data_IF_347985139284
#
_entry.id   IF_347985139284
#
_cell.length_a   1.000
_cell.length_b   1.000
_cell.length_c   1.000
_cell.angle_alpha   90.00
_cell.angle_beta   90.00
_cell.angle_gamma   90.00
#
_symmetry.space_group_name_H-M   'P 1'
#
loop_
_entity.id
_entity.type
_entity.pdbx_description
1 polymer ?
#
# COMPACT_ATOMS: atom_id res chain seq x y z
N UNK A 1 -7.94 -2.39 -12.16
CA UNK A 1 -8.21 -1.26 -11.06
C UNK A 1 -7.47 -0.91 -10.09
N UNK A 2 -7.03 0.25 -9.26
CA UNK A 2 -6.13 0.33 -8.10
C UNK A 2 -7.06 -0.65 -6.61
N UNK A 3 -8.26 -0.52 -6.66
CA UNK A 3 -8.77 -1.19 -5.46
C UNK A 3 -8.61 -2.79 -5.20
N UNK A 4 -8.30 -3.70 -7.11
CA UNK A 4 -8.26 -4.71 -6.99
C UNK A 4 -6.85 -5.11 -6.69
N UNK A 5 -6.23 -4.30 -6.92
CA UNK A 5 -4.66 -4.55 -6.83
C UNK A 5 -4.59 -4.57 -5.28
N UNK A 6 -4.82 -3.78 -4.65
CA UNK A 6 -5.08 -3.58 -2.88
C UNK A 6 -5.31 -5.49 -2.70
N UNK A 7 -6.96 -5.18 -2.97
CA UNK A 7 -7.25 -6.92 -2.52
C UNK A 7 -6.68 -8.44 -2.78
N UNK A 8 -5.91 -8.41 -4.06
CA UNK A 8 -5.29 -9.52 -4.47
C UNK A 8 -3.97 -9.30 -3.29
N UNK A 9 -3.23 -8.14 -3.64
CA UNK A 9 -2.21 -7.99 -3.03
C UNK A 9 -2.24 -8.55 -1.52
N UNK A 10 -3.02 -7.62 -0.56
CA UNK A 10 -3.02 -8.53 0.85
C UNK A 10 -3.53 -9.84 0.85
N UNK A 11 -4.38 -10.45 -0.23
CA UNK A 11 -4.74 -11.54 -0.17
C UNK A 11 -3.41 -12.94 -0.52
N UNK A 12 -2.18 -12.52 -1.34
CA UNK A 12 -0.97 -13.19 -1.90
C UNK A 12 -0.06 -13.24 -1.11
N UNK A 13 0.45 -11.92 -0.38
CA UNK A 13 1.31 -11.58 -0.41
C UNK A 13 1.22 -11.60 1.35
N UNK A 14 0.58 -11.00 1.73
CA UNK A 14 0.42 -10.91 3.61
C UNK A 14 -1.09 -11.40 4.15
N UNK A 15 -2.04 -12.12 4.11
CA UNK A 15 -3.32 -12.57 4.49
C UNK A 15 -3.84 -12.18 5.31
N UNK A 16 -3.11 -11.99 6.49
CA UNK A 16 -3.99 -10.67 7.59
C UNK A 16 -4.13 -9.41 7.53
N UNK A 17 -2.62 -8.88 6.93
CA UNK A 17 -2.88 -7.26 6.41
C UNK A 17 -4.18 -7.28 5.89
N UNK A 18 -4.86 -6.28 6.06
CA UNK A 18 -6.23 -5.79 5.46
C UNK A 18 -6.13 -4.59 4.79
N UNK A 19 -6.55 -5.41 3.49
CA UNK A 19 -6.60 -4.33 1.96
C UNK A 19 -6.79 -3.26 1.90
N UNK A 20 -7.37 -2.71 2.91
CA UNK A 20 -8.13 -0.83 3.28
C UNK A 20 -6.19 -0.27 3.94
N UNK A 21 -5.65 -0.69 4.51
CA UNK A 21 -3.93 -0.52 4.90
C UNK A 21 -3.23 -0.10 3.85
N UNK A 22 -3.51 -1.17 2.76
CA UNK A 22 -2.67 -0.74 1.29
C UNK A 22 -3.20 0.17 0.80
N UNK A 23 -4.59 0.06 0.72
CA UNK A 23 -5.34 1.33 -0.07
C UNK A 23 -5.04 2.53 0.40
N UNK A 24 -4.88 2.97 1.99
CA UNK A 24 -4.56 3.95 2.66
C UNK A 24 -3.05 4.32 2.40
N UNK A 25 -2.26 3.56 2.23
CA UNK A 25 -0.85 3.82 1.89
C UNK A 25 -0.80 4.43 0.66
N UNK A 26 -1.20 3.64 -1.14
CA UNK A 26 -1.53 4.19 -2.13
C UNK A 26 -2.65 5.57 -2.00
N UNK A 27 -3.02 6.33 -1.08
CA UNK A 27 -3.80 6.99 -0.79
C UNK A 27 -3.32 8.81 -0.93
N UNK A 28 -2.16 7.83 0.37
CA UNK A 28 -1.67 9.00 1.00
C UNK A 28 0.30 9.25 0.17
N UNK A 29 0.42 8.31 -0.66
CA UNK A 29 1.41 8.34 -1.34
C UNK A 29 0.86 9.04 -3.00
N UNK A 30 0.28 8.42 -3.61
CA UNK A 30 0.31 9.34 -4.99
C UNK A 30 -1.54 9.15 -5.73
N UNK A 31 -2.26 9.45 -4.18
CA UNK A 31 -3.58 9.48 -4.78
C UNK A 31 -3.89 8.19 -5.31
N UNK A 32 -3.86 7.13 -5.13
CA UNK A 32 -4.26 5.81 -5.98
C UNK A 32 -3.36 5.49 -7.31
N UNK A 33 -2.18 6.32 -7.53
CA UNK A 33 -1.59 6.62 -8.89
C UNK A 33 -2.00 7.39 -9.99
N UNK A 34 -2.90 8.50 -9.11
CA UNK A 34 -2.89 9.53 -9.64
C UNK A 34 -1.98 11.08 -9.92
N UNK A 35 -1.18 10.69 -8.88
CA UNK A 35 -0.26 11.49 -8.72
C UNK A 35 1.43 10.61 -9.12
N UNK A 36 1.99 10.68 -10.54
CA UNK A 36 2.85 10.04 -10.69
C UNK A 36 4.19 10.61 -10.80
N UNK A 37 4.45 11.78 -10.26
CA UNK A 37 5.61 12.42 -9.96
C UNK A 37 6.62 11.72 -9.12
N UNK A 38 7.87 12.04 -9.81
CA UNK A 38 9.33 11.10 -8.91
C UNK A 38 9.11 12.43 -7.75
N UNK A 39 9.40 11.98 -5.92
CA UNK A 39 9.69 12.70 -5.09
C UNK A 39 10.92 13.49 -5.44
N UNK A 40 11.16 14.59 -4.50
CA UNK A 40 12.31 15.40 -4.42
C UNK A 40 13.56 14.16 -3.74
N UNK A 41 12.91 13.63 -2.55
CA UNK A 41 14.39 12.48 -2.47
C UNK A 41 14.45 10.87 -3.36
N UNK A 42 13.64 10.82 -4.40
CA UNK A 42 14.08 10.34 -5.33
C UNK A 42 13.15 9.01 -5.11
N UNK A 43 11.82 8.76 -4.41
CA UNK A 43 11.01 7.83 -4.27
C UNK A 43 9.53 8.15 -5.49
N UNK A 44 9.59 6.67 -5.81
CA UNK A 44 8.93 6.44 -7.23
C UNK A 44 7.66 5.64 -7.45
N UNK A 45 6.82 5.73 -8.05
CA UNK A 45 5.50 4.78 -8.45
C UNK A 45 4.54 5.04 -7.45
N UNK A 46 3.64 4.06 -7.73
CA UNK A 46 2.55 4.56 -7.14
C UNK A 46 2.07 4.11 -5.42
N UNK A 47 3.66 3.26 -4.96
CA UNK A 47 3.46 3.14 -3.53
C UNK A 47 5.06 4.10 -3.11
N UNK A 48 5.66 4.74 -3.72
CA UNK A 48 6.96 5.86 -3.57
C UNK A 48 7.83 5.16 -3.08
N UNK A 49 8.38 4.00 -3.43
CA UNK A 49 9.44 3.13 -3.05
C UNK A 49 10.84 4.30 -3.17
N UNK A 50 11.23 3.79 -2.10
CA UNK A 50 13.37 4.42 -2.01
C UNK A 50 13.60 3.35 -3.21
N UNK A 51 14.42 3.47 -3.77
CA UNK A 51 15.66 2.84 -4.66
C UNK A 51 15.73 1.39 -3.60
N UNK A 52 16.46 1.69 -3.24
CA UNK A 52 17.07 0.59 -1.82
C UNK A 52 16.10 -0.53 -1.04
N UNK A 53 14.69 0.35 -1.05
CA UNK A 53 13.43 -0.34 -0.32
C UNK A 53 12.84 -1.30 -1.83
N UNK A 54 13.22 -0.76 -3.00
CA UNK A 54 12.35 -1.23 -3.93
C UNK A 54 13.46 -2.83 -4.61
N UNK A 55 14.74 -2.62 -4.60
CA UNK A 55 15.78 -3.60 -4.36
C UNK A 55 15.56 -4.97 -3.84
N UNK A 56 14.71 -4.55 -2.78
CA UNK A 56 14.61 -5.67 -1.60
C UNK A 56 13.40 -6.19 -1.80
N UNK A 57 12.25 -5.74 -1.83
CA UNK A 57 10.77 -6.03 -1.82
C UNK A 57 10.49 -5.89 -3.19
N UNK A 58 10.20 -5.26 -4.84
CA UNK A 58 10.21 -5.60 -5.81
C UNK A 58 9.79 -6.86 -5.98
N UNK A 59 9.13 -7.06 -7.04
CA UNK A 59 8.62 -8.33 -7.36
C UNK A 59 7.40 -8.34 -8.81
N UNK A 60 7.64 -9.12 -9.63
CA UNK A 60 6.90 -9.24 -10.68
C UNK A 60 5.17 -9.57 -10.21
N UNK A 61 4.72 -9.02 -10.25
CA UNK A 61 3.17 -8.77 -9.08
C UNK A 61 2.11 -9.98 -10.39
N UNK A 62 2.38 -9.70 -11.20
CA UNK A 62 1.05 -9.69 -12.11
C UNK A 62 1.56 -11.04 -13.41
N UNK A 63 3.08 -11.27 -13.27
CA UNK A 63 4.01 -12.55 -13.57
C UNK A 63 3.88 -12.18 -15.57
N UNK A 64 4.25 -10.74 -15.75
CA UNK A 64 4.55 -9.85 -17.58
C UNK A 64 5.90 -10.40 -17.44
N UNK A 65 6.83 -10.90 -16.71
CA UNK A 65 8.13 -10.75 -16.62
C UNK A 65 9.63 -9.87 -16.38
N UNK A 66 8.22 -8.92 -15.89
CA UNK A 66 8.98 -7.27 -15.96
C UNK A 66 8.76 -7.02 -14.32
N UNK A 67 9.62 -6.62 -13.93
CA UNK A 67 9.60 -5.85 -12.20
C UNK A 67 9.91 -4.46 -12.34
N UNK A 68 9.22 -3.44 -12.00
CA UNK A 68 8.48 -2.07 -12.21
C UNK A 68 8.31 -1.26 -11.57
N UNK A 69 8.95 -0.86 -10.84
CA UNK A 69 8.66 0.34 -9.55
C UNK A 69 7.46 1.37 -9.92
N UNK A 70 7.27 1.34 -11.55
CA UNK A 70 5.97 2.24 -11.78
C UNK A 70 5.05 1.77 -12.18
N UNK A 71 4.69 0.17 -11.98
CA UNK A 71 3.65 -0.46 -12.59
C UNK A 71 3.33 -0.65 -11.27
N UNK A 72 1.76 -0.40 -10.85
CA UNK A 72 0.82 -1.02 -10.23
C UNK A 72 0.79 -2.16 -9.87
N UNK A 73 1.09 -2.60 -10.78
CA UNK A 73 0.60 -4.80 -10.73
C UNK A 73 1.76 -4.79 -9.49
N UNK A 74 3.22 -4.12 -9.67
CA UNK A 74 4.20 -5.02 -8.79
C UNK A 74 4.30 -4.11 -7.67
N UNK A 75 4.31 -2.68 -7.91
CA UNK A 75 4.14 -1.65 -6.84
C UNK A 75 3.33 -1.68 -5.59
N UNK A 76 2.26 -2.22 -5.57
CA UNK A 76 1.20 -2.92 -4.66
C UNK A 76 1.40 -3.97 -4.07
N UNK A 77 2.01 -5.02 -4.42
CA UNK A 77 2.20 -6.82 -4.27
C UNK A 77 3.49 -6.04 -3.31
N UNK A 78 4.50 -5.69 -3.61
CA UNK A 78 6.07 -4.98 -3.17
C UNK A 78 5.43 -4.32 -1.66
N UNK A 79 4.66 -3.26 -1.61
CA UNK A 79 4.22 -2.71 -0.21
C UNK A 79 3.41 -3.68 0.25
N UNK A 80 2.64 -5.29 0.29
CA UNK A 80 1.92 -5.85 0.96
C UNK A 80 3.30 -6.86 1.64
N UNK A 81 4.37 -6.69 0.53
CA UNK A 81 5.97 -8.10 1.18
C UNK A 81 6.38 -6.91 2.21
N UNK A 82 6.57 -5.81 2.24
CA UNK A 82 7.08 -4.58 2.57
C UNK A 82 6.53 -4.48 4.60
N UNK A 83 5.24 -4.47 3.92
CA UNK A 83 4.38 -4.20 5.52
C UNK A 83 4.87 -5.48 6.14
N UNK A 84 4.29 -6.84 5.60
CA UNK A 84 4.63 -8.50 6.08
C UNK A 84 6.14 -8.25 7.06
N UNK A 85 7.11 -8.09 6.05
CA UNK A 85 8.27 -8.28 6.50
C UNK A 85 7.97 -7.49 7.73
N UNK A 86 7.68 -6.48 7.86
CA UNK A 86 8.01 -5.52 9.38
C UNK A 86 6.36 -5.41 10.30
N UNK A 87 5.88 -7.06 10.59
CA UNK A 87 5.24 -7.10 11.33
C UNK A 87 3.35 -6.52 10.89
N UNK A 88 3.05 -6.22 9.85
CA UNK A 88 2.04 -5.63 9.39
C UNK A 88 0.58 -7.04 9.18
N UNK A 89 1.07 -7.70 9.31
CA UNK A 89 0.29 -8.86 9.61
C UNK A 89 -0.59 -9.49 10.94
N UNK A 90 0.11 -8.51 11.77
CA UNK A 90 0.03 -8.76 13.34
C UNK A 90 -0.99 -7.19 14.07
N UNK A 91 -1.98 -7.01 14.50
CA UNK A 91 -2.64 -6.02 14.78
C UNK A 91 -1.81 -4.87 15.59
N UNK A 92 -0.89 -5.41 16.74
CA UNK A 92 -0.26 -4.58 17.71
C UNK A 92 0.71 -4.51 17.13
N UNK A 93 1.44 -4.64 16.01
CA UNK A 93 2.49 -4.37 15.14
C UNK A 93 1.82 -3.47 14.12
N UNK A 94 1.23 -3.53 13.50
CA UNK A 94 0.74 -2.48 12.53
C UNK A 94 0.99 -1.01 12.15
N UNK A 95 0.72 -0.47 13.50
CA UNK A 95 0.97 1.05 13.70
C UNK A 95 2.87 1.16 12.93
N UNK A 96 3.43 0.17 14.09
CA UNK A 96 4.90 0.29 13.79
C UNK A 96 5.45 -0.31 12.60
N UNK A 97 4.86 -1.23 11.89
CA UNK A 97 5.22 -1.34 10.18
C UNK A 97 4.89 -0.02 9.44
N UNK A 98 3.69 0.39 9.61
CA UNK A 98 3.57 1.69 8.64
C UNK A 98 4.41 2.92 9.33
N UNK A 99 4.52 3.27 10.21
CA UNK A 99 5.82 4.02 10.61
C UNK A 99 6.96 3.55 9.71
N UNK A 100 7.67 2.07 9.99
CA UNK A 100 8.86 2.05 9.57
C UNK A 100 8.49 2.21 7.66
N UNK A 101 7.32 2.19 7.31
CA UNK A 101 7.12 1.90 5.56
C UNK A 101 7.60 3.73 5.54
N UNK A 102 7.61 5.24 6.38
CA UNK A 102 7.78 6.04 6.63
C UNK A 102 7.98 6.51 8.24
N UNK A 103 9.07 7.09 8.46
CA UNK A 103 9.30 7.47 9.55
C UNK A 103 8.67 8.88 10.26
N UNK A 104 7.89 8.81 10.52
CA UNK A 104 6.58 10.31 10.76
C UNK A 104 5.20 10.06 11.45
N UNK A 105 4.93 10.27 12.61
CA UNK A 105 3.52 9.95 13.13
C UNK A 105 2.39 9.88 12.24
N UNK A 106 2.27 11.85 12.15
CA UNK A 106 1.26 11.94 11.21
C UNK A 106 1.29 11.40 9.89
N UNK A 107 2.54 10.61 8.97
CA UNK A 107 2.06 9.66 8.41
C UNK A 107 1.24 8.29 8.55
N UNK A 108 1.16 7.80 9.70
CA UNK A 108 0.91 6.79 10.21
C UNK A 108 -0.94 7.02 10.41
N UNK A 109 -1.37 8.37 11.31
CA UNK A 109 -2.51 8.28 11.18
C UNK A 109 -3.13 8.59 9.73
N UNK A 110 -2.57 9.61 9.24
CA UNK A 110 -3.05 9.84 7.71
C UNK A 110 -3.26 8.46 6.69
N UNK A 111 -2.42 7.29 7.07
CA UNK A 111 -3.19 5.94 6.44
C UNK A 111 -3.93 5.60 6.65
N UNK A 112 -4.15 5.36 8.50
CA UNK A 112 -5.05 4.53 9.06
C UNK A 112 -6.58 5.48 8.94
N UNK A 113 -6.45 7.05 9.09
CA UNK A 113 -7.67 7.45 9.20
C UNK A 113 -8.30 6.85 7.36
N UNK A 114 -7.30 6.72 6.42
CA UNK A 114 -7.86 6.19 5.03
C UNK A 114 -8.52 5.02 5.15
N UNK A 115 -7.28 4.19 6.07
CA UNK A 115 -7.56 2.98 5.77
C UNK A 115 -8.64 2.51 6.25
N UNK A 116 -9.22 3.41 7.65
CA UNK A 116 -10.45 3.13 8.06
C UNK A 116 -12.18 3.88 7.61
N UNK A 117 -11.58 4.78 6.85
CA UNK A 117 -12.75 5.28 5.56
C UNK A 117 -12.99 4.06 4.57
N UNK A 118 -12.23 3.54 3.94
CA UNK A 118 -11.90 2.79 2.98
C UNK A 118 -12.44 0.96 3.69
N UNK A 119 -12.20 0.69 4.62
CA UNK A 119 -12.86 -0.05 5.36
C UNK A 119 -14.50 0.03 5.70
N UNK A 120 -14.83 1.39 5.53
CA UNK A 120 -16.21 1.60 6.15
C UNK A 120 -17.61 0.88 4.69
N UNK A 121 -18.20 0.22 4.73
CA UNK A 121 -19.56 -0.17 4.29
C UNK A 121 -19.96 1.05 3.68
N UNK A 122 -20.52 0.88 2.64
CA UNK A 122 -21.18 2.11 1.66
C UNK A 122 -22.80 2.18 2.75
N UNK A 123 -23.16 3.25 3.40
CA UNK A 123 -24.37 3.02 3.95
C UNK A 123 -25.08 3.17 2.56
N UNK A 124 -26.03 2.00 2.52
CA UNK A 124 -27.26 1.78 1.80
C UNK A 124 -28.54 2.55 2.62
N UNK A 125 -28.75 3.61 2.20
CA UNK A 125 -30.28 4.00 2.53
C UNK A 125 -31.05 2.87 2.43
N UNK A 126 -31.76 2.69 3.49
CA UNK A 126 -33.42 2.29 3.11
C UNK A 126 -34.02 2.66 1.98
N UNK A 127 -34.48 1.61 1.45
CA UNK A 127 -35.29 1.65 -0.12
C UNK A 127 -36.41 2.52 0.91
N UNK A 128 -37.09 3.54 -0.05
CA UNK A 128 -38.27 4.03 0.58
C UNK A 128 -39.42 3.61 -0.41
#
# INVERSE_FOLDING_TARGET
>A
PMLSLYRRAATRECPSLAWNVLAGIGRVETDHNRNRATSSAGARGPMQFMPATWDAFGVDGDGDGVVSITDPADAVPAAARYLCASGGDERTELRQAIWDYNHADWYVELVLEAAARYGQLPTIPPRR
#
